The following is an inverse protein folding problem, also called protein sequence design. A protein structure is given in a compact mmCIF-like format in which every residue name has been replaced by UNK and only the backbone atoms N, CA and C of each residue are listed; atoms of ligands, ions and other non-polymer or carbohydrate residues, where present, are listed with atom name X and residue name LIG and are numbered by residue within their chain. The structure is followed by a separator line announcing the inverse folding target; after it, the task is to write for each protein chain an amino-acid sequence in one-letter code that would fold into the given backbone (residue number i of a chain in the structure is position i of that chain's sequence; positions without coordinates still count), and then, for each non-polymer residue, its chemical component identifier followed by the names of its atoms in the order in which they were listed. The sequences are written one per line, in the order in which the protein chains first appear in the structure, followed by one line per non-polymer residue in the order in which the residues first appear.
data_IF_764066279875
#
_entry.id   IF_764066279875
#
_cell.length_a   1.000
_cell.length_b   1.000
_cell.length_c   1.000
_cell.angle_alpha   90.00
_cell.angle_beta   90.00
_cell.angle_gamma   90.00
#
_symmetry.space_group_name_H-M   'P 1'
#
loop_
_entity.id
_entity.type
_entity.pdbx_description
1 polymer ?
#
# COMPACT_ATOMS: atom_id res chain seq x y z
N UNK A 1 -13.75 46.41 -26.28
CA UNK A 1 -14.48 45.64 -25.06
C UNK A 1 -14.25 46.51 -23.84
N UNK A 2 -15.53 46.60 -23.60
CA UNK A 2 -14.89 47.05 -21.99
C UNK A 2 -15.03 45.97 -20.99
N UNK A 3 -13.83 45.83 -19.81
CA UNK A 3 -13.69 44.60 -19.62
C UNK A 3 -14.88 45.01 -17.87
N UNK A 4 -15.67 43.57 -17.94
CA UNK A 4 -16.77 43.55 -16.98
C UNK A 4 -16.35 44.04 -16.00
N UNK A 5 -15.43 43.63 -15.45
CA UNK A 5 -15.18 44.09 -13.82
C UNK A 5 -14.32 45.33 -14.07
N UNK A 6 -14.00 46.11 -13.22
CA UNK A 6 -13.42 47.53 -13.22
C UNK A 6 -12.42 47.36 -11.52
N UNK A 7 -11.06 47.42 -11.61
CA UNK A 7 -10.69 48.09 -9.79
C UNK A 7 -9.84 48.96 -10.60
N UNK A 8 -10.12 49.74 -9.46
CA UNK A 8 -9.12 50.80 -9.01
C UNK A 8 -7.47 50.63 -8.14
N UNK A 9 -6.63 51.15 -8.59
CA UNK A 9 -5.73 50.65 -7.81
C UNK A 9 -5.00 52.27 -7.55
N UNK A 10 -4.60 51.91 -6.15
CA UNK A 10 -3.99 53.39 -5.73
C UNK A 10 -2.80 53.41 -5.10
N UNK A 11 -1.66 54.12 -5.34
CA UNK A 11 -0.50 54.16 -5.12
C UNK A 11 -0.36 55.59 -4.10
N UNK A 12 0.95 55.59 -3.25
CA UNK A 12 1.14 56.36 -2.41
C UNK A 12 2.29 57.38 -2.80
N UNK A 13 3.00 57.03 -3.77
CA UNK A 13 4.17 57.44 -4.10
C UNK A 13 4.42 57.79 -5.46
N UNK A 14 5.05 58.96 -5.84
CA UNK A 14 5.64 59.66 -7.41
C UNK A 14 6.11 58.93 -8.00
N UNK A 15 7.25 58.01 -7.16
CA UNK A 15 7.62 57.41 -8.17
C UNK A 15 6.90 56.35 -9.22
N UNK A 16 5.74 55.22 -8.18
CA UNK A 16 5.25 54.52 -8.83
C UNK A 16 4.53 54.94 -9.84
N UNK A 17 4.02 56.30 -9.95
CA UNK A 17 3.40 57.09 -11.19
C UNK A 17 4.06 57.33 -11.93
N UNK A 18 5.64 57.85 -11.86
CA UNK A 18 6.11 58.00 -12.94
C UNK A 18 6.76 56.81 -14.07
N UNK A 19 6.91 55.60 -12.97
CA UNK A 19 7.50 53.96 -13.52
C UNK A 19 6.37 53.35 -14.28
N UNK A 20 4.65 53.56 -13.94
CA UNK A 20 3.61 53.69 -14.63
C UNK A 20 3.39 53.99 -16.14
N UNK A 21 3.77 55.19 -16.06
CA UNK A 21 3.41 56.11 -17.19
C UNK A 21 4.83 55.95 -18.84
N UNK A 22 6.39 55.66 -17.83
CA UNK A 22 7.19 55.29 -18.81
C UNK A 22 7.07 54.14 -19.24
N UNK A 23 6.61 52.70 -18.19
CA UNK A 23 6.09 51.34 -18.88
C UNK A 23 4.79 51.24 -19.99
N UNK A 24 4.13 52.29 -18.91
CA UNK A 24 2.68 52.15 -20.32
C UNK A 24 2.49 52.22 -21.32
N UNK A 25 3.57 53.26 -22.30
CA UNK A 25 3.69 53.73 -23.05
C UNK A 25 3.52 52.77 -24.96
N UNK A 26 2.73 52.23 -25.12
CA UNK A 26 2.52 51.56 -26.54
C UNK A 26 3.73 52.36 -27.30
N UNK A 27 4.05 51.68 -28.48
CA UNK A 27 4.62 51.79 -29.84
C UNK A 27 3.77 53.16 -30.39
N UNK A 28 2.52 53.00 -30.59
CA UNK A 28 1.39 53.69 -31.11
C UNK A 28 1.21 55.16 -30.64
N UNK A 29 2.20 55.50 -29.27
CA UNK A 29 1.77 56.83 -28.53
C UNK A 29 0.51 56.69 -27.54
N UNK A 30 -0.04 55.56 -27.87
CA UNK A 30 -1.27 55.30 -26.79
C UNK A 30 -1.12 54.93 -25.74
N UNK A 31 -1.08 55.65 -24.52
CA UNK A 31 -0.72 55.20 -23.20
C UNK A 31 -1.62 54.47 -21.89
N UNK A 32 -2.08 53.20 -21.52
CA UNK A 32 -2.52 52.50 -20.92
C UNK A 32 -2.23 51.79 -19.57
N UNK A 33 -1.95 52.43 -18.56
CA UNK A 33 -1.20 51.69 -17.08
C UNK A 33 -2.51 50.84 -17.08
N UNK A 34 -3.47 50.44 -16.78
CA UNK A 34 -4.13 49.87 -16.55
C UNK A 34 -4.02 48.38 -16.90
N UNK A 35 -3.96 48.06 -18.71
CA UNK A 35 -3.46 47.29 -19.18
C UNK A 35 -2.19 46.95 -18.98
N UNK A 36 -1.43 47.60 -18.76
CA UNK A 36 0.16 46.98 -18.18
C UNK A 36 0.47 46.52 -16.72
N UNK A 37 -0.72 47.45 -15.64
CA UNK A 37 -0.96 46.49 -14.69
C UNK A 37 -1.43 45.18 -14.52
N UNK A 38 -2.34 44.98 -15.43
CA UNK A 38 -3.12 43.87 -16.14
C UNK A 38 -2.31 42.68 -16.31
N UNK A 39 -1.31 42.86 -17.06
CA UNK A 39 0.00 42.22 -17.61
C UNK A 39 0.75 41.78 -16.55
N UNK A 40 1.23 42.58 -15.89
CA UNK A 40 2.05 42.44 -14.15
C UNK A 40 1.41 40.96 -13.91
N UNK A 41 -0.21 41.20 -13.23
CA UNK A 41 -0.98 40.80 -12.07
C UNK A 41 -0.88 39.36 -13.18
N UNK A 42 -1.03 39.32 -14.60
CA UNK A 42 -1.65 37.84 -15.17
C UNK A 42 -0.01 37.29 -14.97
N UNK A 43 0.72 37.98 -15.76
CA UNK A 43 2.17 37.20 -15.46
C UNK A 43 2.82 36.36 -13.68
N UNK A 44 2.19 37.56 -12.95
CA UNK A 44 2.63 37.07 -11.72
C UNK A 44 1.56 35.65 -11.30
N UNK A 45 0.13 35.77 -11.73
CA UNK A 45 -0.33 34.48 -11.81
C UNK A 45 0.15 32.92 -12.52
N UNK A 46 0.51 33.91 -13.39
CA UNK A 46 1.27 32.40 -14.32
C UNK A 46 2.14 31.88 -13.95
N UNK A 47 3.18 33.36 -13.57
CA UNK A 47 4.23 32.81 -12.52
C UNK A 47 4.16 31.77 -11.22
N UNK A 48 2.89 32.27 -10.52
CA UNK A 48 2.61 31.41 -9.32
C UNK A 48 1.79 30.37 -9.71
N UNK A 49 1.49 30.13 -10.60
CA UNK A 49 0.57 28.79 -10.72
C UNK A 49 1.32 27.87 -11.73
N UNK A 50 2.73 28.42 -12.34
CA UNK A 50 3.86 27.50 -12.73
C UNK A 50 4.89 27.28 -11.66
N UNK A 51 4.91 27.78 -10.66
CA UNK A 51 5.34 27.39 -9.49
C UNK A 51 4.81 26.40 -8.45
N UNK A 52 3.64 26.32 -8.52
CA UNK A 52 2.97 25.50 -7.57
C UNK A 52 2.66 24.37 -8.75
N UNK A 53 3.15 24.26 -9.70
CA UNK A 53 3.42 23.36 -10.91
C UNK A 53 4.54 22.50 -11.26
N UNK A 54 5.43 23.65 -10.79
CA UNK A 54 6.83 23.03 -10.90
C UNK A 54 7.53 22.77 -9.56
N UNK A 55 7.17 22.93 -8.66
CA UNK A 55 7.31 22.35 -6.73
C UNK A 55 6.82 20.83 -7.10
N UNK A 56 7.28 20.22 -7.88
CA UNK A 56 7.82 18.72 -7.11
C UNK A 56 8.63 18.48 -6.28
N UNK A 57 8.21 18.39 -4.88
CA UNK A 57 8.87 17.95 -3.58
C UNK A 57 9.72 17.02 -4.03
N UNK A 58 10.65 17.04 -4.97
CA UNK A 58 11.58 15.89 -5.40
C UNK A 58 12.26 15.61 -4.17
N UNK A 59 12.03 14.84 -2.91
CA UNK A 59 12.45 14.25 -2.12
C UNK A 59 11.68 13.75 -0.42
N UNK A 60 10.41 14.68 -0.48
CA UNK A 60 9.38 14.27 0.52
C UNK A 60 8.89 13.01 0.17
N UNK A 61 8.87 12.08 1.64
CA UNK A 61 8.18 10.68 1.41
C UNK A 61 6.82 11.08 1.97
N UNK A 62 5.75 11.16 1.53
CA UNK A 62 4.60 11.40 1.50
C UNK A 62 3.10 10.64 2.37
N UNK A 63 3.37 10.72 3.70
CA UNK A 63 2.27 9.66 4.18
C UNK A 63 0.93 10.57 4.05
N UNK A 64 -0.27 9.64 3.70
CA UNK A 64 -1.23 9.66 3.64
C UNK A 64 -1.95 9.11 5.08
N UNK A 65 -3.37 9.73 5.52
CA UNK A 65 -4.37 8.83 6.07
C UNK A 65 -4.27 7.74 6.21
N UNK A 66 -4.53 7.30 7.41
CA UNK A 66 -4.52 5.90 7.38
C UNK A 66 -6.00 4.91 6.59
N UNK A 67 -5.59 3.81 5.60
CA UNK A 67 -6.61 3.16 5.17
C UNK A 67 -7.11 2.30 6.37
N UNK A 68 -9.01 2.48 6.69
CA UNK A 68 -9.35 1.81 7.58
C UNK A 68 -10.48 0.86 7.18
N UNK A 69 -10.60 0.83 6.13
CA UNK A 69 -11.50 0.17 6.01
C UNK A 69 -11.53 -1.58 5.22
N UNK A 70 -10.61 -1.99 6.58
CA UNK A 70 -9.94 -3.62 6.74
C UNK A 70 -11.11 -4.40 7.34
N UNK A 71 -11.31 -5.77 6.90
CA UNK A 71 -12.00 -6.47 7.97
C UNK A 71 -10.83 -7.70 8.57
N UNK A 72 -10.93 -7.99 9.74
CA UNK A 72 -9.95 -8.54 10.18
C UNK A 72 -10.73 -10.47 10.12
N UNK A 73 -9.83 -11.29 9.91
CA UNK A 73 -10.37 -12.49 10.04
C UNK A 73 -9.03 -13.66 10.92
N UNK A 74 -9.47 -14.65 11.22
CA UNK A 74 -8.55 -15.33 11.58
C UNK A 74 -8.71 -16.57 11.20
N UNK A 75 -7.83 -17.14 10.53
CA UNK A 75 -7.44 -18.61 9.59
C UNK A 75 -6.96 -19.90 10.52
N UNK A 76 -7.23 -20.85 11.16
CA UNK A 76 -6.73 -21.25 11.69
C UNK A 76 -7.26 -23.07 11.17
N UNK A 77 -6.14 -23.98 11.56
CA UNK A 77 -6.51 -25.28 10.72
C UNK A 77 -4.99 -26.11 10.68
N UNK A 78 -4.93 -27.75 10.43
CA UNK A 78 -4.12 -28.54 10.15
C UNK A 78 -3.37 -28.21 8.89
N UNK A 79 -2.21 -28.82 8.43
CA UNK A 79 -1.53 -28.21 7.70
C UNK A 79 -0.33 -29.57 7.18
N UNK A 80 0.08 -30.30 6.79
CA UNK A 80 0.92 -31.05 6.24
C UNK A 80 1.51 -30.43 5.04
N UNK A 81 3.21 -30.25 4.90
CA UNK A 81 4.07 -30.24 4.00
C UNK A 81 5.10 -30.94 3.72
N UNK A 82 5.70 -30.88 3.15
CA UNK A 82 7.17 -32.10 2.83
C UNK A 82 8.43 -31.06 3.18
N UNK A 83 8.97 -31.58 4.26
CA UNK A 83 10.04 -31.33 4.63
C UNK A 83 11.07 -31.61 4.04
N UNK A 84 12.10 -31.80 3.04
CA UNK A 84 13.17 -32.76 2.60
C UNK A 84 13.50 -32.96 3.44
N UNK A 85 14.25 -34.78 3.51
CA UNK A 85 14.72 -35.15 4.78
C UNK A 85 16.56 -34.71 4.75
N UNK A 86 16.71 -34.72 5.88
CA UNK A 86 18.33 -33.74 6.22
C UNK A 86 19.08 -33.92 5.41
N UNK A 87 19.32 -35.18 4.53
CA UNK A 87 20.52 -35.95 3.96
C UNK A 87 20.37 -35.66 2.39
N UNK A 88 19.38 -34.66 1.98
CA UNK A 88 19.15 -34.49 0.78
C UNK A 88 19.88 -33.52 0.01
N UNK A 89 19.87 -32.02 0.82
CA UNK A 89 20.38 -30.92 0.72
C UNK A 89 21.93 -31.28 0.85
N UNK A 90 22.92 -30.33 0.00
CA UNK A 90 23.99 -30.46 0.64
C UNK A 90 24.49 -28.94 2.03
N UNK A 91 23.73 -28.30 1.32
CA UNK A 91 23.24 -26.83 2.95
C UNK A 91 21.93 -27.41 3.96
N UNK A 92 22.29 -26.89 5.13
CA UNK A 92 21.33 -26.65 5.93
C UNK A 92 20.21 -25.84 5.68
N UNK A 93 20.65 -24.73 5.61
CA UNK A 93 20.37 -23.22 4.94
C UNK A 93 19.17 -23.43 3.82
N UNK A 94 19.68 -24.13 2.58
CA UNK A 94 18.60 -24.70 1.57
C UNK A 94 17.63 -25.36 1.47
N UNK A 95 17.91 -26.47 2.71
CA UNK A 95 16.66 -26.73 3.47
C UNK A 95 15.80 -26.32 4.03
N UNK A 96 16.28 -25.56 5.06
CA UNK A 96 15.03 -24.70 5.85
C UNK A 96 14.44 -23.55 4.86
N UNK A 97 15.21 -22.85 3.79
CA UNK A 97 14.70 -22.33 2.96
C UNK A 97 13.44 -22.67 2.06
N UNK A 98 13.75 -23.96 2.07
CA UNK A 98 12.54 -24.78 0.76
C UNK A 98 10.95 -25.16 1.74
N UNK A 99 11.64 -25.85 3.17
CA UNK A 99 10.97 -26.16 3.98
C UNK A 99 9.74 -24.97 4.15
N UNK A 100 10.20 -23.96 4.73
CA UNK A 100 9.54 -22.57 4.98
C UNK A 100 8.72 -22.26 3.55
N UNK A 101 9.16 -22.26 2.39
CA UNK A 101 8.43 -21.69 1.49
C UNK A 101 7.22 -23.06 0.86
N UNK A 102 7.57 -24.42 1.15
CA UNK A 102 6.34 -25.23 1.30
C UNK A 102 5.07 -25.18 2.39
N UNK A 103 5.88 -24.67 3.99
CA UNK A 103 4.86 -24.24 4.88
C UNK A 103 4.65 -23.46 4.23
N UNK A 104 4.41 -22.14 4.04
CA UNK A 104 4.01 -20.60 3.67
C UNK A 104 3.02 -20.94 2.33
N UNK A 105 3.36 -21.56 1.55
CA UNK A 105 2.45 -22.25 0.45
C UNK A 105 0.80 -23.37 1.21
N UNK A 106 0.78 -24.00 2.06
CA UNK A 106 0.09 -24.63 2.52
C UNK A 106 -0.48 -24.39 3.28
N UNK A 107 0.22 -23.01 4.14
CA UNK A 107 -0.82 -22.00 4.85
C UNK A 107 -1.53 -20.77 4.31
N UNK A 108 -0.92 -20.47 2.93
CA UNK A 108 -1.97 -19.77 1.83
C UNK A 108 -2.69 -20.83 0.88
N UNK A 109 -3.08 -21.85 0.70
CA UNK A 109 -3.54 -22.49 0.10
C UNK A 109 -5.00 -22.26 1.16
N UNK A 110 -4.39 -22.78 2.38
CA UNK A 110 -5.40 -22.89 3.24
C UNK A 110 -6.51 -21.50 3.64
N UNK A 111 -5.71 -20.61 3.85
CA UNK A 111 -6.60 -19.51 3.96
C UNK A 111 -7.15 -19.24 2.45
N UNK A 112 -6.85 -19.52 1.01
CA UNK A 112 -7.87 -19.48 0.39
C UNK A 112 -8.83 -20.38 0.43
N UNK A 113 -8.75 -21.41 0.85
CA UNK A 113 -9.45 -22.67 1.30
C UNK A 113 -11.04 -21.82 1.99
N UNK A 114 -10.69 -21.18 2.89
CA UNK A 114 -11.59 -20.76 4.13
C UNK A 114 -12.34 -19.29 3.48
N UNK A 115 -11.45 -18.46 2.52
CA UNK A 115 -11.80 -17.50 2.27
C UNK A 115 -13.06 -17.98 1.28
N UNK A 116 -12.79 -19.11 0.04
CA UNK A 116 -13.63 -19.91 -1.11
C UNK A 116 -14.94 -20.73 -0.18
N UNK A 117 -14.81 -20.75 0.98
CA UNK A 117 -15.94 -21.94 1.91
C UNK A 117 -17.34 -21.07 1.73
N UNK A 118 -18.30 -21.74 1.45
CA UNK A 118 -19.81 -20.79 1.27
C UNK A 118 -20.08 -19.83 3.05
N UNK A 119 -19.95 -21.23 3.56
CA UNK A 119 -20.02 -21.08 5.43
C UNK A 119 -19.41 -19.74 5.72
N UNK A 120 -17.89 -19.20 5.19
CA UNK A 120 -18.02 -18.23 5.93
C UNK A 120 -18.41 -16.65 4.42
N UNK A 121 -18.87 -17.31 3.67
CA UNK A 121 -19.55 -16.24 2.50
C UNK A 121 -20.69 -16.07 2.34
N UNK A 122 -21.88 -16.36 2.96
CA UNK A 122 -23.36 -16.02 2.56
C UNK A 122 -23.42 -14.77 1.48
N UNK A 123 -22.49 -14.47 0.93
CA UNK A 123 -22.87 -13.18 -0.38
C UNK A 123 -21.28 -13.51 -0.86
N UNK A 124 -21.51 -13.64 -2.19
CA UNK A 124 -20.51 -14.01 -3.36
C UNK A 124 -19.28 -12.80 -3.19
N UNK A 125 -18.74 -12.24 -2.59
CA UNK A 125 -17.88 -11.51 -2.34
C UNK A 125 -16.69 -11.52 -3.61
N UNK A 126 -16.81 -12.38 -4.02
CA UNK A 126 -15.58 -13.16 -4.98
C UNK A 126 -15.47 -12.48 -6.44
N UNK A 127 -17.17 -12.55 -7.07
CA UNK A 127 -17.50 -12.24 -7.98
C UNK A 127 -18.81 -11.59 -8.35
N UNK A 128 -19.14 -10.43 -7.77
CA UNK A 128 -19.94 -9.33 -7.82
C UNK A 128 -19.19 -8.10 -8.62
N UNK A 129 -19.30 -7.83 -9.67
CA UNK A 129 -19.40 -6.55 -10.04
C UNK A 129 -17.90 -6.26 -9.89
N UNK A 130 -16.98 -7.21 -10.65
CA UNK A 130 -15.72 -6.47 -10.90
C UNK A 130 -14.92 -6.20 -10.33
N UNK A 131 -15.19 -6.46 -8.65
CA UNK A 131 -14.13 -6.02 -7.61
C UNK A 131 -13.34 -6.92 -7.25
N UNK A 132 -12.15 -6.83 -6.48
CA UNK A 132 -11.06 -7.60 -5.97
C UNK A 132 -10.86 -7.84 -4.10
N UNK A 133 -10.05 -8.64 -3.81
CA UNK A 133 -9.87 -9.01 -2.56
C UNK A 133 -8.47 -8.78 -2.58
N UNK A 134 -7.90 -8.13 -1.28
CA UNK A 134 -6.69 -8.00 -0.85
C UNK A 134 -6.72 -8.71 0.17
N UNK A 135 -5.31 -9.83 0.63
CA UNK A 135 -5.81 -10.15 2.29
C UNK A 135 -4.57 -10.12 2.70
N UNK A 136 -4.07 -9.54 3.94
CA UNK A 136 -2.56 -9.61 4.29
C UNK A 136 -2.74 -10.12 5.58
N UNK A 137 -1.69 -11.14 5.39
CA UNK A 137 -1.14 -12.01 6.75
C UNK A 137 -0.53 -11.01 7.38
N UNK A 138 -0.85 -10.90 8.91
CA UNK A 138 -0.48 -9.65 9.77
C UNK A 138 0.27 -10.26 10.77
N UNK A 139 0.21 -11.84 11.03
CA UNK A 139 0.50 -12.77 12.28
C UNK A 139 0.36 -14.19 11.83
N UNK A 140 1.69 -14.66 11.39
CA UNK A 140 1.50 -16.30 11.45
C UNK A 140 2.47 -17.07 12.94
N UNK A 141 1.37 -17.86 13.47
CA UNK A 141 2.00 -18.69 14.42
C UNK A 141 1.71 -20.18 13.94
N UNK A 142 2.72 -21.20 14.09
CA UNK A 142 2.69 -22.63 13.13
C UNK A 142 3.20 -23.08 14.74
N UNK A 143 2.64 -24.32 14.75
CA UNK A 143 2.83 -25.29 15.70
C UNK A 143 2.79 -26.40 14.58
N UNK A 144 4.30 -27.46 14.70
CA UNK A 144 5.00 -28.28 14.09
C UNK A 144 5.23 -29.40 14.65
N UNK A 145 5.16 -30.88 14.47
CA UNK A 145 5.79 -31.92 14.89
C UNK A 145 7.09 -32.07 13.89
N UNK A 146 8.02 -32.00 14.50
CA UNK A 146 9.41 -31.83 14.04
C UNK A 146 9.80 -33.30 14.08
N UNK A 147 9.10 -34.48 14.14
CA UNK A 147 9.36 -35.88 14.58
C UNK A 147 8.63 -36.31 12.80
N UNK A 148 9.84 -35.85 11.66
CA UNK A 148 9.65 -35.94 10.40
C UNK A 148 9.17 -37.80 10.57
N UNK A 149 8.30 -38.34 9.80
CA UNK A 149 7.59 -39.35 8.93
C UNK A 149 8.21 -39.75 8.55
N UNK A 150 8.71 -41.56 8.26
CA UNK A 150 9.48 -41.89 7.21
C UNK A 150 9.47 -41.54 6.28
N UNK A 151 8.14 -40.79 5.30
CA UNK A 151 8.04 -40.47 4.18
C UNK A 151 8.45 -38.65 3.77
N UNK A 152 9.30 -37.81 4.75
CA UNK A 152 9.42 -36.73 5.07
C UNK A 152 8.42 -35.86 5.06
N UNK A 153 7.74 -35.64 5.78
CA UNK A 153 6.20 -34.65 6.20
C UNK A 153 6.16 -34.74 7.13
N UNK A 154 5.95 -33.07 7.46
CA UNK A 154 6.03 -32.19 8.81
C UNK A 154 4.73 -32.33 8.74
N UNK A 155 3.49 -32.21 9.92
CA UNK A 155 2.32 -32.06 10.38
C UNK A 155 2.53 -31.21 11.01
N UNK A 156 1.15 -29.84 11.41
CA UNK A 156 1.33 -29.50 12.76
C UNK A 156 -0.31 -28.36 12.23
N UNK A 157 -0.37 -27.59 13.31
CA UNK A 157 -1.54 -26.67 13.05
C UNK A 157 -1.01 -24.81 13.03
N UNK A 158 -1.99 -24.00 11.93
CA UNK A 158 -1.26 -23.00 11.65
C UNK A 158 -2.82 -22.39 12.13
N UNK A 159 -1.83 -20.75 12.81
CA UNK A 159 -3.36 -19.69 13.02
C UNK A 159 -2.08 -18.60 12.46
N UNK A 160 -3.51 -18.04 11.80
CA UNK A 160 -2.89 -16.83 10.51
C UNK A 160 -4.30 -15.51 10.69
N UNK A 161 -3.42 -14.69 11.19
CA UNK A 161 -4.27 -13.58 11.49
C UNK A 161 -4.27 -12.65 10.21
N UNK A 162 -5.47 -12.77 9.34
CA UNK A 162 -5.47 -11.48 8.30
C UNK A 162 -6.01 -9.92 8.07
N UNK A 163 -5.91 -9.32 7.19
CA UNK A 163 -6.34 -8.13 7.18
C UNK A 163 -7.35 -8.19 5.80
N UNK A 164 -8.57 -8.07 5.53
CA UNK A 164 -8.92 -8.26 4.09
C UNK A 164 -9.51 -7.17 3.57
N UNK A 165 -8.95 -6.90 2.75
CA UNK A 165 -9.30 -5.43 1.95
C UNK A 165 -10.35 -5.93 0.50
N UNK A 166 -11.35 -5.52 0.88
CA UNK A 166 -12.13 -6.03 -0.41
C UNK A 166 -12.37 -3.97 -1.28
N UNK A 167 -11.87 -4.40 -2.62
CA UNK A 167 -11.39 -3.26 -3.47
C UNK A 167 -12.61 -3.19 -4.72
N UNK A 168 -13.69 -1.99 -4.19
CA UNK A 168 -14.57 -1.74 -5.64
C UNK A 168 -14.20 -0.78 -6.60
N UNK A 169 -14.72 -1.20 -7.75
CA UNK A 169 -14.58 0.39 -8.50
C UNK A 169 -14.77 1.56 -7.68
N UNK A 170 -15.89 1.77 -7.04
CA UNK A 170 -16.42 2.64 -6.64
C UNK A 170 -15.31 3.34 -5.79
N UNK A 171 -14.86 2.29 -4.70
CA UNK A 171 -13.43 2.56 -3.74
C UNK A 171 -12.32 3.01 -4.34
N UNK A 172 -11.78 2.64 -5.74
CA UNK A 172 -10.60 3.13 -6.67
C UNK A 172 -10.91 4.16 -7.11
N UNK A 173 -12.20 4.21 -7.62
CA UNK A 173 -12.78 6.00 -8.51
C UNK A 173 -12.44 6.84 -7.12
N UNK A 174 -12.90 6.41 -5.72
CA UNK A 174 -12.51 7.68 -4.61
C UNK A 174 -11.31 7.57 -4.44
N UNK A 175 -10.48 6.81 -4.55
CA UNK A 175 -9.19 7.18 -4.19
C UNK A 175 -8.68 7.50 -5.74
N UNK A 176 -8.71 8.14 -6.58
CA UNK A 176 -8.20 8.71 -8.16
C UNK A 176 -7.64 7.64 -8.38
N UNK A 177 -7.50 6.20 -8.52
CA UNK A 177 -6.75 5.48 -9.11
C UNK A 177 -5.67 5.06 -8.70
N UNK A 178 -5.35 6.14 -7.60
CA UNK A 178 -3.92 6.09 -7.19
C UNK A 178 -2.69 5.12 -6.58
N UNK A 179 -4.36 4.41 -5.29
CA UNK A 179 -3.80 3.75 -4.80
C UNK A 179 -3.44 2.05 -4.47
N UNK A 180 -1.91 1.39 -4.78
CA UNK A 180 -1.67 0.51 -5.39
C UNK A 180 -2.06 -1.07 -4.59
N UNK A 181 -3.31 -1.10 -4.12
CA UNK A 181 -3.50 -2.14 -3.96
C UNK A 181 -3.16 -3.53 -4.21
N UNK A 182 -2.88 -3.81 -5.27
CA UNK A 182 -1.84 -4.63 -5.58
C UNK A 182 -0.40 -4.77 -4.66
N UNK A 183 -0.05 -3.75 -4.38
CA UNK A 183 1.57 -4.09 -4.03
C UNK A 183 1.56 -3.30 -2.68
N UNK A 184 0.80 -3.69 -1.88
CA UNK A 184 0.80 -3.80 -0.45
C UNK A 184 2.38 -4.14 0.41
N UNK A 185 2.75 -3.32 1.03
CA UNK A 185 4.24 -3.68 1.45
C UNK A 185 4.35 -3.66 2.94
N UNK A 186 4.99 -4.11 3.76
CA UNK A 186 5.60 -3.82 5.44
C UNK A 186 6.81 -3.22 5.10
N UNK A 187 6.69 -2.07 5.81
CA UNK A 187 7.49 -1.02 6.15
C UNK A 187 7.94 -0.57 7.64
N UNK A 188 9.13 -1.10 7.66
CA UNK A 188 9.66 -0.36 9.03
C UNK A 188 10.06 1.22 9.13
N UNK A 189 9.35 1.32 9.52
CA UNK A 189 9.18 3.15 10.05
C UNK A 189 10.52 3.84 9.91
N UNK A 190 11.58 3.10 10.15
CA UNK A 190 13.18 3.75 10.16
C UNK A 190 13.53 3.66 8.28
N UNK A 191 13.13 2.52 8.19
CA UNK A 191 13.43 2.27 6.62
C UNK A 191 12.31 3.65 5.70
N UNK A 192 11.44 4.42 6.05
CA UNK A 192 10.96 5.26 5.15
C UNK A 192 11.30 6.00 5.00
N UNK A 193 12.33 6.57 5.44
CA UNK A 193 13.48 7.93 5.73
C UNK A 193 14.71 7.53 4.79
N UNK A 194 14.40 6.32 3.91
CA UNK A 194 15.66 5.76 2.82
C UNK A 194 15.57 5.59 1.71
N UNK A 195 16.43 6.56 1.45
CA UNK A 195 16.07 6.70 -0.60
C UNK A 195 15.66 5.17 -1.37
N UNK A 196 16.07 4.37 -0.34
CA UNK A 196 15.70 2.86 -1.46
C UNK A 196 14.21 2.87 -1.69
N UNK A 197 13.41 3.51 -0.85
CA UNK A 197 12.20 3.50 -0.64
C UNK A 197 11.48 4.25 -2.14
N UNK A 198 11.38 3.78 -3.21
CA UNK A 198 10.67 4.50 -4.76
C UNK A 198 10.72 6.30 -4.12
N UNK A 199 11.63 7.07 -4.59
CA UNK A 199 11.29 8.39 -4.69
C UNK A 199 10.14 9.10 -5.13
N UNK A 200 9.40 10.11 -4.57
CA UNK A 200 8.44 10.41 -5.32
C UNK A 200 6.90 9.71 -5.04
N UNK A 201 7.27 8.19 -4.09
CA UNK A 201 6.15 7.85 -3.81
C UNK A 201 5.38 8.07 -2.47
N UNK A 202 3.86 8.31 -2.49
CA UNK A 202 3.27 8.53 -1.57
C UNK A 202 2.97 6.86 -0.57
N UNK A 203 3.11 7.06 0.54
CA UNK A 203 2.31 6.01 1.52
C UNK A 203 1.27 5.63 2.11
N UNK A 204 0.00 5.27 1.82
CA UNK A 204 -0.96 5.00 3.10
C UNK A 204 -0.61 4.08 3.90
N UNK A 205 -1.02 4.09 5.58
CA UNK A 205 -0.81 2.77 6.40
C UNK A 205 -2.28 2.48 6.27
N UNK A 206 -1.90 1.15 6.21
CA UNK A 206 -3.10 0.12 6.87
C UNK A 206 -3.33 -0.04 8.51
N UNK A 207 -4.46 0.67 8.82
CA UNK A 207 -4.51 0.18 9.87
C UNK A 207 -4.96 -1.05 10.65
N UNK A 208 -3.99 -1.18 12.02
CA UNK A 208 -4.20 -2.54 12.59
C UNK A 208 -4.80 -2.15 13.73
N UNK A 209 -6.04 -3.23 13.93
CA UNK A 209 -6.54 -3.21 15.24
C UNK A 209 -5.40 -3.96 16.57
N UNK A 210 -4.89 -4.13 16.44
CA UNK A 210 -3.19 -4.52 17.51
C UNK A 210 -2.05 -4.69 16.77
N UNK A 211 -1.19 -3.67 16.18
CA UNK A 211 0.16 -3.45 15.74
C UNK A 211 0.56 -4.47 16.94
N UNK A 212 1.18 -5.60 16.53
CA UNK A 212 2.24 -6.59 16.93
C UNK A 212 3.63 -5.69 16.84
N UNK A 213 4.01 -5.54 16.00
CA UNK A 213 5.11 -4.68 15.78
C UNK A 213 4.66 -3.29 15.51
N UNK A 214 5.79 -2.49 16.55
CA UNK A 214 5.66 -1.26 16.36
C UNK A 214 6.70 -0.56 15.85
N UNK A 215 7.76 -1.62 14.90
CA UNK A 215 8.36 -0.90 14.68
C UNK A 215 8.26 -0.35 12.94
N UNK A 216 7.52 -0.80 12.27
CA UNK A 216 6.76 -0.66 10.82
C UNK A 216 5.30 -1.24 10.98
N UNK A 217 4.48 -0.87 9.61
CA UNK A 217 3.47 -1.32 9.62
C UNK A 217 3.11 -1.84 8.07
N UNK A 218 2.39 -2.24 7.50
CA UNK A 218 1.44 -2.39 6.55
C UNK A 218 1.51 -1.22 5.66
N UNK A 219 2.13 -0.53 4.34
CA UNK A 219 1.43 0.30 3.33
C UNK A 219 0.96 -0.27 2.22
N UNK A 220 -0.12 0.64 1.90
CA UNK A 220 -0.72 0.62 0.64
C UNK A 220 0.46 1.84 -0.47
N UNK A 221 1.17 1.46 -1.12
CA UNK A 221 2.16 2.87 -2.22
C UNK A 221 0.57 3.49 -2.91
N UNK A 222 1.01 5.05 -2.94
CA UNK A 222 0.09 5.86 -3.36
C UNK A 222 1.11 6.58 -4.33
N UNK A 223 0.39 6.34 -6.04
CA UNK A 223 1.46 6.80 -7.05
C UNK A 223 0.94 7.48 -7.23
N UNK A 224 1.78 8.55 -8.32
CA UNK A 224 1.89 10.25 -8.41
C UNK A 224 0.32 9.99 -10.09
N UNK A 225 0.61 8.98 -10.50
CA UNK A 225 -0.29 8.56 -11.98
C UNK A 225 -1.56 7.92 -11.11
N UNK A 226 -2.89 7.66 -12.33
CA UNK A 226 -3.88 6.85 -11.84
C UNK A 226 -3.64 5.92 -12.56
N UNK A 227 -3.77 4.76 -12.58
CA UNK A 227 -3.90 3.34 -12.77
C UNK A 227 -5.39 2.82 -12.85
N UNK A 228 -5.47 2.27 -14.20
CA UNK A 228 -6.81 1.72 -14.77
C UNK A 228 -7.29 0.68 -13.48
N UNK A 229 -8.79 0.71 -13.47
CA UNK A 229 -9.18 -0.39 -12.45
C UNK A 229 -9.26 -2.14 -13.23
N UNK A 230 -8.11 -3.06 -12.51
CA UNK A 230 -7.76 -3.83 -13.03
C UNK A 230 -9.03 -4.91 -13.33
N UNK A 231 -10.06 -4.45 -13.53
CA UNK A 231 -11.17 -5.74 -14.51
C UNK A 231 -10.79 -7.28 -14.72
N UNK A 232 -11.12 -8.13 -14.09
CA UNK A 232 -10.76 -9.10 -14.71
C UNK A 232 -9.34 -9.49 -14.55
N UNK A 233 -8.58 -8.95 -13.64
CA UNK A 233 -7.59 -9.41 -13.51
C UNK A 233 -6.77 -10.92 -12.19
N UNK A 234 -7.98 -10.50 -11.39
CA UNK A 234 -7.99 -11.18 -10.13
C UNK A 234 -9.21 -12.53 -10.10
N UNK A 235 -8.92 -13.79 -10.59
CA UNK A 235 -9.52 -14.68 -10.66
C UNK A 235 -9.73 -15.22 -8.72
N UNK A 236 -8.77 -14.75 -8.08
CA UNK A 236 -8.23 -15.29 -6.51
C UNK A 236 -8.04 -13.99 -5.89
N UNK A 237 -8.05 -13.93 -4.32
CA UNK A 237 -8.04 -12.82 -3.74
C UNK A 237 -6.37 -13.11 -3.77
N UNK A 238 -5.78 -11.53 -3.25
CA UNK A 238 -4.47 -11.61 -3.62
C UNK A 238 -3.94 -11.44 -2.73
N UNK A 239 -3.09 -12.78 -2.07
CA UNK A 239 -2.56 -12.70 -0.64
C UNK A 239 -0.97 -11.66 -0.89
N UNK A 240 -1.31 -11.11 0.50
CA UNK A 240 -0.12 -10.03 0.89
C UNK A 240 0.37 -10.06 2.71
N UNK A 241 1.41 -10.08 2.73
CA UNK A 241 1.74 -10.18 4.16
C UNK A 241 3.00 -10.84 4.52
N UNK A 242 2.92 -11.14 5.75
CA UNK A 242 4.55 -11.56 6.16
C UNK A 242 4.19 -13.29 5.62
N UNK A 243 5.85 -13.33 5.55
CA UNK A 243 6.39 -14.93 5.00
C UNK A 243 7.66 -14.70 6.33
N UNK A 244 7.71 -16.22 6.10
CA UNK A 244 9.38 -16.70 7.18
C UNK A 244 10.42 -15.67 6.62
N UNK A 245 10.46 -15.28 5.09
CA UNK A 245 11.69 -14.62 4.69
C UNK A 245 11.60 -13.49 5.05
N UNK A 246 10.55 -12.46 5.19
CA UNK A 246 10.17 -11.44 5.21
C UNK A 246 9.40 -11.07 6.30
N UNK A 247 9.87 -10.40 7.40
CA UNK A 247 9.56 -9.76 8.64
C UNK A 247 8.86 -10.66 9.63
N UNK A 248 10.32 -11.85 10.31
CA UNK A 248 10.58 -12.95 11.26
C UNK A 248 9.66 -12.76 11.93
N UNK A 249 9.58 -11.20 13.20
CA UNK A 249 9.19 -11.03 14.37
C UNK A 249 7.54 -11.28 14.54
N UNK A 250 6.91 -11.45 12.97
CA UNK A 250 5.36 -12.01 12.95
C UNK A 250 5.00 -12.88 12.86
N UNK A 251 5.93 -13.88 12.50
CA UNK A 251 5.84 -15.21 12.14
C UNK A 251 6.56 -16.41 13.05
N UNK A 252 6.13 -16.86 13.84
CA UNK A 252 6.62 -17.60 14.92
C UNK A 252 6.40 -19.21 14.56
N UNK A 253 7.35 -19.82 14.40
CA UNK A 253 7.69 -21.11 14.13
C UNK A 253 7.48 -22.17 15.36
N UNK A 254 7.13 -22.90 16.19
CA UNK A 254 7.16 -23.58 17.33
C UNK A 254 7.13 -25.40 17.24
N UNK A 255 8.48 -25.90 17.25
CA UNK A 255 7.74 -27.47 17.88
C UNK A 255 6.74 -27.84 18.29
N UNK A 256 5.66 -28.42 18.44
CA UNK A 256 4.87 -29.09 19.33
C UNK A 256 5.33 -29.37 20.43
N UNK A 257 4.98 -29.60 22.05
CA UNK A 257 5.10 -30.13 23.05
C UNK A 257 4.33 -31.37 22.89
N UNK A 258 4.40 -32.10 24.11
CA UNK A 258 3.75 -33.14 24.04
C UNK A 258 2.35 -33.28 24.19
N UNK A 259 1.83 -32.48 25.20
CA UNK A 259 0.28 -31.80 25.70
C UNK A 259 -0.51 -31.36 23.86
N UNK A 260 0.65 -30.92 22.94
CA UNK A 260 -0.09 -30.68 22.07
C UNK A 260 -0.04 -31.54 21.16
N UNK A 261 1.10 -32.31 20.83
CA UNK A 261 0.71 -33.21 19.84
C UNK A 261 -0.38 -34.37 20.35
N UNK A 262 -0.71 -34.60 21.52
CA UNK A 262 -1.49 -35.53 22.10
C UNK A 262 -3.32 -34.72 21.58
N UNK A 263 -3.07 -33.79 21.76
CA UNK A 263 -4.81 -32.98 21.03
C UNK A 263 -4.96 -32.83 20.13
N UNK A 264 -3.99 -32.53 19.25
CA UNK A 264 -4.15 -32.84 17.64
C UNK A 264 -4.10 -34.02 16.29
N UNK A 265 -3.28 -34.93 17.19
CA UNK A 265 -2.72 -36.37 16.73
C UNK A 265 -3.02 -37.64 17.27
N UNK A 266 -3.46 -37.15 18.97
CA UNK A 266 -3.63 -38.72 19.33
C UNK A 266 -4.47 -38.93 20.27
#
# INVERSE_FOLDING_TARGET
MGYKYKATMYYSDDETNEFLKEKAAKPNGKKSASHYLYSLVTRERENAASVELNQEEVDVVRIYPEYTRSRRIEVSGLISFTALPAFLLESKSTQKRLDHKNLMKEIDDKVHQHLSSKDNNPSNYFNHDGSFLVVIKTDVTCYYNSTISEVGYCEGNFLANCSVVHVTQSEWVRFGGKYDFENIQYIKFRDLSRLKVRKGMGFCQLAEINPLDTVGAFFIPVRTTSKDFPLDKFSTPLLKGVDINFNKDRVRLKPMNDTQKKKYFG
#
